data_IF_398049225275
#
_entry.id   IF_398049225275
#
_cell.length_a   1.000
_cell.length_b   1.000
_cell.length_c   1.000
_cell.angle_alpha   90.00
_cell.angle_beta   90.00
_cell.angle_gamma   90.00
#
_symmetry.space_group_name_H-M   'P 1'
#
loop_
_entity.id
_entity.type
_entity.pdbx_description
1 polymer ?
#
# COMPACT_ATOMS: atom_id res chain seq x y z
N UNK A 1 6.05 23.52 4.87
CA UNK A 1 6.23 22.68 3.15
C UNK A 1 6.80 24.12 2.60
N UNK A 2 7.65 24.22 2.11
CA UNK A 2 7.45 25.63 1.68
C UNK A 2 7.23 25.18 0.03
N UNK A 3 5.90 26.42 -0.22
CA UNK A 3 5.61 26.33 -1.82
C UNK A 3 6.40 27.10 -2.63
N UNK A 4 7.26 26.18 -3.20
CA UNK A 4 8.23 27.24 -4.23
C UNK A 4 9.25 25.97 -4.93
N UNK A 5 9.18 24.89 -4.47
CA UNK A 5 10.64 23.93 -4.91
C UNK A 5 9.49 23.46 -5.77
N UNK A 6 10.40 23.07 -6.93
CA UNK A 6 9.71 22.59 -8.12
C UNK A 6 9.85 20.86 -8.16
N UNK A 7 9.61 20.44 -7.10
CA UNK A 7 8.70 18.94 -6.80
C UNK A 7 7.79 18.10 -7.88
N UNK A 8 8.17 17.45 -8.36
CA UNK A 8 6.84 16.54 -9.03
C UNK A 8 5.82 16.38 -8.23
N UNK A 9 5.12 16.69 -7.80
CA UNK A 9 3.93 16.66 -6.86
C UNK A 9 3.14 15.37 -6.65
N UNK A 10 2.97 14.90 -8.29
CA UNK A 10 2.97 13.36 -8.59
C UNK A 10 3.47 12.26 -8.31
N UNK A 11 4.74 12.17 -7.24
CA UNK A 11 5.10 11.52 -7.09
C UNK A 11 5.40 11.37 -5.68
N UNK A 12 5.98 10.67 -4.65
CA UNK A 12 6.60 10.54 -3.31
C UNK A 12 7.92 10.19 -3.41
N UNK A 13 8.90 10.67 -3.29
CA UNK A 13 10.34 9.80 -3.52
C UNK A 13 10.87 8.98 -2.19
N UNK A 14 9.74 9.25 -1.02
CA UNK A 14 10.34 8.55 -0.07
C UNK A 14 10.04 7.54 -0.22
N UNK A 15 8.65 6.81 -0.62
CA UNK A 15 7.59 5.77 -0.59
C UNK A 15 8.49 5.15 -1.58
N UNK A 16 9.62 5.47 -2.87
CA UNK A 16 9.72 4.84 -3.70
C UNK A 16 11.45 4.37 -3.53
N UNK A 17 11.93 5.18 -2.61
CA UNK A 17 13.59 4.59 -1.89
C UNK A 17 12.94 3.27 -0.61
N UNK A 18 11.42 3.77 0.32
CA UNK A 18 11.40 2.55 1.35
C UNK A 18 10.90 0.91 0.51
N UNK A 19 10.01 1.76 -0.57
CA UNK A 19 9.63 -0.11 -1.16
C UNK A 19 11.19 -0.79 -2.05
N UNK A 20 11.77 0.09 -2.69
CA UNK A 20 12.92 -0.49 -3.31
C UNK A 20 14.00 -1.02 -2.07
N UNK A 21 14.33 -0.46 -0.75
CA UNK A 21 14.84 -1.13 0.42
C UNK A 21 13.93 -2.33 0.61
N UNK A 22 12.59 -2.03 1.13
CA UNK A 22 11.70 -3.85 1.03
C UNK A 22 12.57 -4.77 0.21
N UNK A 23 12.01 -4.38 -0.77
CA UNK A 23 12.21 -5.44 -1.86
C UNK A 23 13.49 -6.13 -1.61
N UNK A 24 14.33 -5.20 -1.64
CA UNK A 24 16.00 -5.66 -2.16
C UNK A 24 16.15 -6.44 -0.63
N UNK A 25 15.81 -6.46 0.61
CA UNK A 25 15.82 -6.76 1.96
C UNK A 25 15.40 -8.03 1.90
N UNK A 26 14.40 -8.08 1.27
CA UNK A 26 13.64 -9.30 1.33
C UNK A 26 13.74 -10.15 0.01
N UNK A 27 14.66 -9.44 -0.96
CA UNK A 27 14.92 -10.36 -2.09
C UNK A 27 13.57 -10.84 -3.16
N UNK A 28 12.41 -9.94 -3.00
CA UNK A 28 11.08 -9.83 -3.51
C UNK A 28 10.86 -8.37 -4.47
N UNK A 29 10.04 -8.59 -5.47
CA UNK A 29 9.65 -7.42 -6.20
C UNK A 29 8.57 -6.86 -5.89
N UNK A 30 7.61 -5.93 -6.31
CA UNK A 30 6.36 -5.74 -6.68
C UNK A 30 5.39 -6.76 -7.11
N UNK A 31 6.11 -7.74 -7.82
CA UNK A 31 5.35 -8.58 -8.93
C UNK A 31 5.23 -9.94 -7.96
N UNK A 32 5.43 -9.84 -6.83
CA UNK A 32 5.66 -10.77 -5.70
C UNK A 32 4.26 -11.04 -4.42
N UNK A 33 3.64 -9.34 -4.65
CA UNK A 33 2.84 -9.25 -3.71
C UNK A 33 1.31 -9.07 -3.83
N UNK A 34 0.51 -9.76 -3.31
CA UNK A 34 -0.82 -10.66 -3.13
C UNK A 34 -1.80 -9.59 -3.03
N UNK A 35 -1.42 -8.56 -1.56
CA UNK A 35 -2.26 -8.30 -0.94
C UNK A 35 -1.42 -6.93 -0.64
N UNK A 36 -2.09 -5.66 -0.35
CA UNK A 36 -1.51 -4.62 0.29
C UNK A 36 -2.17 -3.79 1.33
N UNK A 37 -2.28 -2.89 2.06
CA UNK A 37 -2.55 -2.13 3.06
C UNK A 37 -1.62 -0.64 3.16
N UNK A 38 -2.19 -0.04 2.61
CA UNK A 38 -1.51 1.18 2.50
C UNK A 38 -2.53 2.42 2.84
N UNK A 39 -1.16 3.43 2.84
CA UNK A 39 -1.53 5.32 3.62
C UNK A 39 -2.66 5.75 2.46
N UNK A 40 -3.99 5.51 3.15
CA UNK A 40 -5.35 6.06 1.94
C UNK A 40 -5.74 7.55 2.50
N UNK A 41 -5.32 8.03 3.32
CA UNK A 41 -5.65 9.24 3.46
C UNK A 41 -6.32 10.26 2.63
N UNK A 42 -6.63 9.89 2.05
CA UNK A 42 -6.76 10.87 0.81
C UNK A 42 -7.11 10.08 -0.48
N UNK A 43 -8.10 10.24 -1.35
CA UNK A 43 -7.68 8.74 -2.69
C UNK A 43 -6.87 9.26 -3.36
N UNK A 44 -6.57 10.74 -4.00
CA UNK A 44 -4.74 10.61 -4.64
C UNK A 44 -3.80 9.92 -3.62
N UNK A 45 -4.31 9.76 -2.54
CA UNK A 45 -2.49 9.08 -2.02
C UNK A 45 -2.67 7.40 -2.47
N UNK A 46 -3.71 7.22 -1.90
CA UNK A 46 -3.69 5.41 -2.71
C UNK A 46 -2.88 5.58 -4.40
N UNK A 47 -3.66 6.24 -4.87
CA UNK A 47 -2.96 6.24 -6.43
C UNK A 47 -1.37 6.54 -6.60
N UNK A 48 -1.22 7.72 -5.80
CA UNK A 48 0.82 7.93 -5.99
C UNK A 48 0.84 6.91 -5.81
N UNK A 49 1.08 6.33 -4.10
CA UNK A 49 1.27 4.91 -2.98
C UNK A 49 1.12 3.91 -4.26
N UNK A 50 0.54 3.43 -5.07
CA UNK A 50 0.78 2.06 -5.62
C UNK A 50 1.46 2.39 -7.03
N UNK A 51 1.72 3.67 -7.52
CA UNK A 51 2.68 3.73 -8.38
C UNK A 51 4.07 3.67 -7.57
N UNK A 52 4.45 4.06 -6.93
CA UNK A 52 5.81 4.29 -5.87
C UNK A 52 6.04 3.79 -5.45
N UNK A 53 5.37 2.92 -5.14
CA UNK A 53 5.38 1.10 -4.74
C UNK A 53 5.87 0.30 -5.85
N UNK A 54 5.76 0.68 -7.05
CA UNK A 54 6.16 0.10 -8.11
C UNK A 54 4.91 -0.75 -8.80
N UNK A 55 3.74 -1.18 -8.30
CA UNK A 55 2.72 -1.59 -8.72
C UNK A 55 1.88 -1.18 -9.96
N UNK A 56 2.04 -0.47 -10.35
CA UNK A 56 1.45 0.73 -11.41
C UNK A 56 2.53 1.83 -12.10
N UNK A 57 2.52 1.66 -13.55
CA UNK A 57 3.73 2.66 -13.71
C UNK A 57 3.22 4.33 -13.86
N UNK A 58 3.76 5.47 -13.62
CA UNK A 58 3.39 6.96 -13.17
C UNK A 58 2.03 7.16 -14.10
N UNK A 59 1.34 7.34 -13.42
CA UNK A 59 -0.15 8.00 -14.02
C UNK A 59 -0.99 7.05 -14.35
N UNK A 60 -0.90 5.85 -14.21
CA UNK A 60 -1.85 4.87 -14.53
C UNK A 60 -2.30 3.86 -13.58
N UNK A 61 -1.99 4.08 -12.23
CA UNK A 61 -2.46 3.69 -10.84
C UNK A 61 -4.06 4.41 -10.87
N UNK A 62 -4.69 5.36 -10.81
CA UNK A 62 -5.95 5.98 -11.41
C UNK A 62 -6.90 4.75 -12.28
N UNK A 63 -6.19 4.81 -13.56
CA UNK A 63 -7.03 3.84 -14.42
C UNK A 63 -7.06 2.27 -13.96
N UNK A 64 -6.21 1.83 -12.94
CA UNK A 64 -6.05 0.78 -12.74
C UNK A 64 -7.35 0.39 -11.83
N UNK A 65 -7.01 1.63 -10.76
CA UNK A 65 -8.03 1.60 -9.68
C UNK A 65 -9.91 1.35 -10.32
N UNK A 66 -9.73 2.31 -11.44
CA UNK A 66 -10.95 2.44 -12.51
C UNK A 66 -11.63 1.10 -12.91
N UNK A 67 -10.32 0.57 -13.24
CA UNK A 67 -10.77 -1.15 -13.85
C UNK A 67 -10.75 -2.11 -12.53
N UNK A 68 -11.04 -1.82 -11.33
CA UNK A 68 -11.44 -3.15 -10.30
C UNK A 68 -10.03 -3.56 -10.54
N UNK A 69 -8.90 -3.07 -10.33
CA UNK A 69 -7.62 -3.94 -10.51
C UNK A 69 -7.09 -4.11 -9.15
N UNK A 70 -7.20 -2.96 -8.46
CA UNK A 70 -7.32 -2.80 -6.99
C UNK A 70 -8.09 -3.40 -6.39
N UNK A 71 -9.41 -3.33 -6.54
CA UNK A 71 -10.46 -3.93 -5.98
C UNK A 71 -10.41 -5.77 -5.20
N UNK A 72 -11.15 -6.01 -3.94
CA UNK A 72 -11.62 -7.37 -3.80
C UNK A 72 -11.33 -7.92 -5.10
N UNK A 73 -10.41 -9.53 -5.65
CA UNK A 73 -10.79 -10.08 -6.51
C UNK A 73 -10.42 -9.66 -7.96
N UNK A 74 -9.51 -8.15 -7.79
CA UNK A 74 -9.17 -7.87 -8.30
C UNK A 74 -7.33 -7.87 -8.71
N UNK A 75 -6.83 -7.77 -9.28
CA UNK A 75 -5.32 -8.05 -9.79
C UNK A 75 -4.22 -7.85 -8.80
N UNK A 76 -4.61 -7.25 -7.95
CA UNK A 76 -3.60 -6.93 -6.85
C UNK A 76 -4.41 -5.89 -5.77
N UNK A 77 -5.29 -6.69 -4.66
CA UNK A 77 -6.36 -5.72 -3.69
C UNK A 77 -5.53 -5.11 -2.72
N UNK A 78 -6.26 -3.88 -2.66
CA UNK A 78 -5.67 -2.79 -1.88
C UNK A 78 -6.19 -2.42 -1.31
N UNK A 79 -6.24 -2.17 0.24
CA UNK A 79 -6.80 -1.99 1.24
C UNK A 79 -8.35 -3.01 1.45
N UNK A 80 -7.60 -4.33 1.48
CA UNK A 80 -9.06 -4.71 1.54
C UNK A 80 -10.26 -4.42 3.38
N UNK A 81 -9.21 -4.28 3.56
CA UNK A 81 -9.90 -3.64 5.47
C UNK A 81 -10.87 -2.30 5.58
N UNK A 82 -10.62 -1.95 4.08
CA UNK A 82 -11.28 -0.72 4.13
C UNK A 82 -10.48 0.45 3.81
N UNK A 83 -9.59 0.28 4.56
CA UNK A 83 -8.30 1.43 4.50
C UNK A 83 -8.82 2.61 5.67
N UNK A 84 -7.81 3.62 5.54
CA UNK A 84 -8.30 5.06 6.16
C UNK A 84 -9.36 5.23 6.38
N UNK A 85 -9.73 5.02 4.75
CA UNK A 85 -11.37 6.20 4.43
C UNK A 85 -12.49 5.45 5.06
N UNK A 86 -12.95 3.97 4.98
CA UNK A 86 -14.08 3.33 5.60
C UNK A 86 -13.63 2.95 7.03
N UNK A 87 -12.28 2.78 7.77
CA UNK A 87 -12.54 2.14 8.97
C UNK A 87 -11.73 3.05 9.80
N UNK A 88 -11.60 4.28 9.22
CA UNK A 88 -11.11 5.86 10.05
C UNK A 88 -9.21 5.76 10.30
N UNK A 89 -8.71 6.58 10.89
CA UNK A 89 -7.21 7.30 10.65
C UNK A 89 -7.05 7.80 11.98
N UNK A 90 -6.65 6.48 12.99
CA UNK A 90 -6.21 6.96 14.47
C UNK A 90 -4.50 7.15 14.18
N UNK A 91 -4.11 8.28 14.67
CA UNK A 91 -2.90 8.59 13.46
C UNK A 91 -2.09 7.49 14.21
N UNK A 92 -1.73 6.74 15.65
CA UNK A 92 -0.84 6.62 16.54
C UNK A 92 -1.26 4.63 16.24
N UNK A 93 -2.60 4.32 15.71
CA UNK A 93 -2.51 2.83 15.48
C UNK A 93 -2.94 2.61 14.31
N UNK A 94 -2.93 3.43 12.86
CA UNK A 94 -2.78 3.11 11.56
C UNK A 94 -1.89 1.93 10.99
N UNK A 95 -1.01 2.79 11.37
CA UNK A 95 0.28 1.44 10.96
C UNK A 95 0.06 -0.08 11.61
N UNK A 96 -0.22 0.11 12.72
CA UNK A 96 -0.27 -1.59 13.43
C UNK A 96 -1.74 -2.02 13.06
N UNK A 97 -2.58 -1.37 12.50
CA UNK A 97 -3.96 -2.26 12.15
C UNK A 97 -3.66 -2.45 10.61
N UNK A 98 -2.89 -1.91 9.82
CA UNK A 98 -2.47 -2.12 8.20
C UNK A 98 -1.45 -3.81 8.63
N UNK A 99 -0.96 -3.96 9.58
CA UNK A 99 0.01 -4.75 10.13
C UNK A 99 -1.07 -5.89 10.27
N UNK A 100 -2.13 -5.20 11.53
CA UNK A 100 -2.89 -6.58 11.58
C UNK A 100 -3.92 -7.62 10.57
N UNK A 101 -4.38 -6.33 9.40
CA UNK A 101 -4.81 -6.32 8.50
C UNK A 101 -4.23 -7.66 7.67
N UNK A 102 -2.72 -7.42 8.00
CA UNK A 102 -2.04 -8.20 6.28
C UNK A 102 -2.06 -9.75 7.08
N UNK A 103 -1.77 -9.63 8.17
CA UNK A 103 -1.46 -11.06 8.92
C UNK A 103 -2.60 -11.54 9.11
N UNK A 104 -3.97 -11.37 8.81
CA UNK A 104 -5.03 -11.78 9.19
C UNK A 104 -5.20 -12.44 7.66
N UNK A 105 -5.30 -11.76 6.41
CA UNK A 105 -5.12 -12.27 5.41
C UNK A 105 -4.12 -13.13 4.88
N UNK A 106 -2.98 -13.68 5.49
CA UNK A 106 -1.93 -14.10 5.51
C UNK A 106 -2.01 -15.70 6.19
N UNK A 107 -2.86 -15.35 7.26
CA UNK A 107 -4.05 -16.60 8.25
C UNK A 107 -4.86 -17.34 7.36
N UNK A 108 -6.07 -16.63 6.21
CA UNK A 108 -6.45 -16.99 5.91
C UNK A 108 -7.90 -16.75 6.79
N UNK A 109 -8.04 -15.88 7.64
CA UNK A 109 -9.28 -15.35 8.76
C UNK A 109 -9.63 -13.94 8.37
N UNK A 110 -9.52 -13.70 7.09
CA UNK A 110 -10.06 -12.15 6.90
C UNK A 110 -11.71 -12.38 6.31
N UNK A 111 -12.01 -13.85 6.34
CA UNK A 111 -13.67 -14.00 6.15
C UNK A 111 -14.07 -12.95 4.63
N UNK A 112 -15.31 -12.58 4.68
CA UNK A 112 -15.62 -11.53 3.63
C UNK A 112 -14.39 -10.95 2.57
N UNK A 113 -13.81 -10.67 3.21
CA UNK A 113 -12.12 -9.50 3.44
C UNK A 113 -11.41 -10.26 2.39
N UNK A 114 -11.18 -12.03 2.57
CA UNK A 114 -10.14 -12.47 2.20
C UNK A 114 -9.66 -12.33 0.77
N UNK A 115 -8.62 -12.36 0.75
CA UNK A 115 -7.85 -12.21 -0.65
C UNK A 115 -7.14 -13.62 -0.76
N UNK A 116 -8.20 -14.91 -1.63
CA UNK A 116 -8.20 -16.54 -1.79
C UNK A 116 -6.16 -16.26 -2.26
N UNK A 117 -5.46 -16.81 -1.35
CA UNK A 117 -4.47 -17.34 -1.96
C UNK A 117 -2.83 -16.83 -1.97
N UNK A 118 -3.69 -15.44 -0.72
CA UNK A 118 -2.77 -14.41 -0.88
C UNK A 118 -1.43 -15.33 0.28
N UNK A 119 0.08 -15.16 -0.04
CA UNK A 119 1.32 -15.44 0.64
C UNK A 119 2.58 -14.67 0.71
N UNK A 120 2.31 -13.30 0.00
CA UNK A 120 3.08 -11.99 0.82
C UNK A 120 2.17 -10.82 0.48
N UNK A 121 1.67 -10.26 1.60
CA UNK A 121 1.38 -9.07 2.20
C UNK A 121 2.43 -7.84 2.35
N UNK A 122 2.09 -6.46 2.34
CA UNK A 122 2.79 -5.25 2.22
C UNK A 122 2.07 -4.66 2.71
N UNK A 123 2.91 -3.99 3.70
CA UNK A 123 1.67 -2.37 4.32
C UNK A 123 2.65 -0.99 3.69
N UNK A 124 2.47 -0.48 3.93
CA UNK A 124 2.96 1.75 3.49
C UNK A 124 2.50 2.40 4.26
N UNK A 125 2.82 2.92 5.08
CA UNK A 125 2.71 3.43 5.92
C UNK A 125 3.40 5.28 6.18
N UNK A 126 2.74 6.58 5.82
CA UNK A 126 3.27 7.78 5.92
C UNK A 126 2.81 8.48 6.99
N UNK A 127 3.67 9.05 7.38
CA UNK A 127 3.95 10.03 8.67
C UNK A 127 4.65 11.39 7.97
N UNK A 128 3.96 12.29 8.60
CA UNK A 128 4.85 14.19 9.14
C UNK A 128 4.73 14.68 7.34
N UNK A 129 3.52 14.16 6.31
CA UNK A 129 3.30 14.82 5.39
C UNK A 129 4.62 14.42 4.69
N UNK A 130 4.84 12.37 4.64
CA UNK A 130 5.44 12.43 3.61
C UNK A 130 6.87 12.41 4.18
N UNK A 131 7.20 12.89 5.20
CA UNK A 131 8.57 13.10 5.87
C UNK A 131 9.50 11.43 6.23
N UNK A 132 8.26 10.91 7.07
CA UNK A 132 8.89 9.47 7.35
C UNK A 132 8.02 8.31 6.99
N UNK A 133 8.34 8.05 5.88
CA UNK A 133 8.12 6.54 4.98
C UNK A 133 8.17 5.03 5.45
N UNK A 134 7.56 4.24 6.00
CA UNK A 134 7.85 2.85 6.29
C UNK A 134 6.77 1.44 5.09
N UNK A 135 7.65 0.98 4.76
CA UNK A 135 7.47 -0.23 3.90
C UNK A 135 7.93 -1.45 4.53
N UNK A 136 6.85 -2.74 5.05
CA UNK A 136 7.03 -3.76 5.14
C UNK A 136 6.41 -4.86 4.41
N UNK A 137 7.37 -5.97 4.27
CA UNK A 137 7.17 -6.94 3.56
C UNK A 137 6.60 -8.21 4.59
N UNK A 138 5.52 -8.99 4.66
CA UNK A 138 5.14 -10.13 5.21
C UNK A 138 4.81 -11.40 4.55
N UNK A 139 5.41 -12.44 4.77
CA UNK A 139 5.22 -13.99 3.94
C UNK A 139 4.38 -14.39 5.28
N UNK A 140 3.95 -15.94 4.57
CA UNK A 140 3.86 -16.98 4.62
C UNK A 140 4.19 -18.07 4.03
N UNK A 141 4.95 -18.78 5.42
CA UNK A 141 5.22 -20.48 4.61
C UNK A 141 4.49 -21.34 3.64
#
# INVERSE_FOLDING_TARGET
MLIGDKRDLSRVPATERAAAAAYRQAGLGPQNVDVVELHDCFTIAEIVATEGLGFFEPGTGGLAAEKGWTSLGGRLPVNPSGGLKAKGHPIGATGAAQIAEIVTQLRGEAGKRQVEGARTGLTHTLGGNTATVVVSLFGRD
#
